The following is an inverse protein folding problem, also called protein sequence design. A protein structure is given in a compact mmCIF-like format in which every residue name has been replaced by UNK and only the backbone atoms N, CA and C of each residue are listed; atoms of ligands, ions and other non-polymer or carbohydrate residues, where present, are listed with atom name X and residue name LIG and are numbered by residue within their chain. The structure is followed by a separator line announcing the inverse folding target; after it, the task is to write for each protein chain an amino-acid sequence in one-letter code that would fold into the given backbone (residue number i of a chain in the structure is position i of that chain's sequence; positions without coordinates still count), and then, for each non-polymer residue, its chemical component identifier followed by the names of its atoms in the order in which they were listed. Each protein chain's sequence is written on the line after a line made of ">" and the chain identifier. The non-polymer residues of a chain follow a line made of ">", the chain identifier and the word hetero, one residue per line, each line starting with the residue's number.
data_IF_346312350818
#
_entry.id   IF_346312350818
#
_cell.length_a   1.000
_cell.length_b   1.000
_cell.length_c   1.000
_cell.angle_alpha   90.00
_cell.angle_beta   90.00
_cell.angle_gamma   90.00
#
_symmetry.space_group_name_H-M   'P 1'
#
loop_
_entity.id
_entity.type
_entity.pdbx_description
1 polymer ?
#
# COMPACT_ATOMS: atom_id res chain seq x y z
N UNK A 1 -2.66 16.51 4.73
CA UNK A 1 -1.74 15.46 4.15
C UNK A 1 -1.62 14.66 5.53
N UNK A 2 -1.49 12.89 4.99
CA UNK A 2 -1.28 12.39 6.25
C UNK A 2 0.28 11.99 7.03
N UNK A 3 0.22 12.60 8.17
CA UNK A 3 1.32 12.66 9.28
C UNK A 3 2.40 11.24 8.74
N UNK A 4 2.88 11.13 8.04
CA UNK A 4 4.24 10.14 7.90
C UNK A 4 5.18 10.66 7.83
N UNK A 5 6.32 9.83 8.42
CA UNK A 5 7.89 9.83 8.54
C UNK A 5 8.92 8.55 7.78
N UNK A 6 9.55 8.63 6.73
CA UNK A 6 10.49 7.63 6.77
C UNK A 6 11.80 7.66 7.38
N UNK A 7 11.90 6.12 8.06
CA UNK A 7 12.29 5.97 8.88
C UNK A 7 13.83 5.48 8.10
N UNK A 8 14.72 5.63 8.44
CA UNK A 8 16.13 4.86 7.70
C UNK A 8 17.10 4.61 8.93
N UNK A 9 18.19 3.83 8.75
CA UNK A 9 19.34 3.12 10.27
C UNK A 9 20.33 3.26 9.25
N UNK A 10 21.90 3.97 9.27
CA UNK A 10 22.93 3.58 8.59
C UNK A 10 24.01 2.58 9.13
N UNK A 11 23.41 1.54 10.11
CA UNK A 11 24.06 0.31 10.62
C UNK A 11 24.25 -1.10 9.77
N UNK A 12 23.21 -1.08 8.79
CA UNK A 12 22.36 -2.41 7.98
C UNK A 12 22.67 -3.72 8.39
N UNK A 13 22.66 -3.58 9.10
CA UNK A 13 22.66 -4.97 10.68
C UNK A 13 21.07 -5.36 10.82
N UNK A 14 21.37 -6.48 11.76
CA UNK A 14 19.58 -6.73 12.20
C UNK A 14 18.84 -5.93 13.12
N UNK A 15 19.82 -5.41 13.95
CA UNK A 15 19.38 -4.08 15.09
C UNK A 15 19.23 -2.93 13.94
N UNK A 16 19.37 -2.69 13.55
CA UNK A 16 18.88 -1.03 12.55
C UNK A 16 17.52 -1.63 12.08
N UNK A 17 17.34 -2.62 11.09
CA UNK A 17 16.52 -3.18 10.73
C UNK A 17 15.00 -2.99 12.00
N UNK A 18 15.60 -3.78 13.18
CA UNK A 18 14.50 -3.29 14.16
C UNK A 18 14.30 -2.35 14.66
N UNK A 19 14.54 -1.17 14.73
CA UNK A 19 14.52 0.04 14.76
C UNK A 19 13.95 0.45 14.20
N UNK A 20 14.27 0.18 12.85
CA UNK A 20 13.23 1.20 10.90
C UNK A 20 11.93 0.62 11.56
N UNK A 21 11.49 -0.78 11.74
CA UNK A 21 10.30 -1.65 12.39
C UNK A 21 9.28 -0.62 13.67
N UNK A 22 10.17 -0.79 14.45
CA UNK A 22 9.85 -0.02 15.77
C UNK A 22 9.20 1.46 15.79
N UNK A 23 10.11 2.32 15.18
CA UNK A 23 9.86 3.70 14.28
C UNK A 23 8.46 3.53 13.46
N UNK A 24 8.51 2.60 12.47
CA UNK A 24 7.46 2.28 11.73
C UNK A 24 6.08 2.39 12.31
N UNK A 25 6.08 1.30 13.34
CA UNK A 25 4.62 1.20 14.18
C UNK A 25 4.16 2.23 14.90
N UNK A 26 4.98 3.03 15.59
CA UNK A 26 4.68 4.11 16.13
C UNK A 26 3.95 5.13 14.89
N UNK A 27 4.97 5.19 13.86
CA UNK A 27 4.15 6.10 12.62
C UNK A 27 2.65 5.14 12.34
N UNK A 28 2.90 4.55 12.07
CA UNK A 28 1.48 4.27 11.77
C UNK A 28 0.40 4.37 12.80
N UNK A 29 0.13 4.08 14.17
CA UNK A 29 -0.32 4.08 15.27
C UNK A 29 -0.46 5.98 14.82
N UNK A 30 0.04 6.83 15.04
CA UNK A 30 0.07 8.31 14.42
C UNK A 30 -0.79 8.47 13.40
N UNK A 31 -0.69 7.82 12.50
CA UNK A 31 -1.34 7.66 10.89
C UNK A 31 -2.85 7.55 11.24
N UNK A 32 -3.08 6.71 12.36
CA UNK A 32 -4.32 6.10 12.49
C UNK A 32 -4.94 6.94 13.23
N UNK A 33 -4.51 7.32 14.12
CA UNK A 33 -5.10 8.64 15.25
C UNK A 33 -5.86 10.10 14.29
N UNK A 34 -4.64 10.12 13.51
CA UNK A 34 -4.84 10.99 12.62
C UNK A 34 -5.82 11.08 11.64
N UNK A 35 -6.02 9.88 11.28
CA UNK A 35 -6.85 8.92 10.13
C UNK A 35 -8.70 9.34 10.56
N UNK A 36 -8.86 8.63 12.20
CA UNK A 36 -9.74 9.22 13.02
C UNK A 36 -10.34 10.29 13.15
N UNK A 37 -9.59 11.58 13.37
CA UNK A 37 -10.28 12.95 13.40
C UNK A 37 -10.86 13.34 11.93
N UNK A 38 -9.55 13.11 10.41
CA UNK A 38 -9.70 13.87 9.49
C UNK A 38 -9.82 12.87 8.41
N UNK A 39 -11.14 11.62 8.54
CA UNK A 39 -11.79 11.20 7.21
C UNK A 39 -12.34 12.46 6.45
N UNK A 40 -12.70 12.09 5.25
CA UNK A 40 -13.52 12.63 4.83
C UNK A 40 -14.37 11.75 3.96
N UNK A 41 -15.69 12.12 4.30
CA UNK A 41 -16.87 11.53 3.68
C UNK A 41 -16.87 10.94 2.05
N UNK A 42 -17.53 10.37 1.57
CA UNK A 42 -17.35 10.20 0.14
C UNK A 42 -18.39 8.64 0.05
N UNK A 43 -18.54 8.09 -1.21
CA UNK A 43 -18.80 6.59 -1.69
C UNK A 43 -17.04 5.67 -1.56
N UNK A 44 -18.01 4.40 -0.90
CA UNK A 44 -16.64 3.54 -0.32
C UNK A 44 -16.12 2.90 -1.41
N UNK A 45 -17.03 2.45 -2.29
CA UNK A 45 -16.62 1.76 -3.18
C UNK A 45 -16.85 2.45 -5.40
N UNK A 46 -16.24 2.59 -5.89
CA UNK A 46 -16.44 2.80 -7.49
C UNK A 46 -17.05 1.65 -8.14
N UNK A 47 -18.58 1.38 -8.61
CA UNK A 47 -18.78 0.08 -9.48
C UNK A 47 -18.39 0.42 -11.19
N UNK A 48 -18.84 -0.48 -11.71
CA UNK A 48 -19.12 -0.05 -13.43
C UNK A 48 -17.98 0.26 -14.36
N UNK A 49 -16.89 -0.11 -14.09
CA UNK A 49 -15.42 -0.17 -14.77
C UNK A 49 -15.97 -1.28 -16.00
N UNK A 50 -15.01 -0.90 -17.14
CA UNK A 50 -15.19 -1.96 -18.23
C UNK A 50 -13.30 -2.14 -18.16
N UNK A 51 -13.16 -3.82 -18.08
CA UNK A 51 -11.47 -3.62 -18.61
C UNK A 51 -11.77 -4.39 -20.35
N UNK A 52 -10.41 -4.07 -20.61
CA UNK A 52 -9.88 -3.89 -22.36
C UNK A 52 -9.30 -5.60 -22.20
N UNK A 53 -10.09 -6.68 -22.66
CA UNK A 53 -8.94 -7.64 -22.85
C UNK A 53 -7.10 -7.77 -22.82
N UNK A 54 -6.85 -8.76 -22.73
CA UNK A 54 -5.87 -8.99 -22.77
C UNK A 54 -4.68 -7.32 -22.89
N UNK A 55 -4.68 -6.54 -21.84
CA UNK A 55 -3.89 -5.37 -20.83
C UNK A 55 -3.33 -6.05 -19.77
N UNK A 56 -2.25 -5.52 -19.66
CA UNK A 56 -2.00 -5.87 -18.52
C UNK A 56 -1.80 -4.52 -17.60
N UNK A 57 -1.73 -4.79 -16.43
CA UNK A 57 -1.64 -3.83 -15.24
C UNK A 57 -0.61 -3.88 -14.10
N UNK A 58 0.22 -3.08 -13.90
CA UNK A 58 1.46 -3.18 -12.50
C UNK A 58 0.50 -2.07 -11.47
N UNK A 59 0.32 -2.98 -10.25
CA UNK A 59 0.45 -2.16 -9.06
C UNK A 59 1.58 -2.44 -8.19
N UNK A 60 1.92 -1.51 -7.04
CA UNK A 60 2.93 -1.39 -6.58
C UNK A 60 2.24 -1.26 -5.29
N UNK A 61 2.72 -1.76 -4.14
CA UNK A 61 2.28 -0.72 -2.64
C UNK A 61 3.30 -1.56 -1.31
N UNK A 62 3.35 -0.06 -0.58
CA UNK A 62 4.51 -0.39 0.14
C UNK A 62 3.22 -1.39 1.29
N UNK A 63 4.04 -2.91 1.25
CA UNK A 63 3.83 -3.55 2.24
C UNK A 63 4.48 -4.17 3.36
N UNK A 64 4.38 -3.89 5.20
CA UNK A 64 5.27 -3.96 5.83
C UNK A 64 6.53 -5.25 5.93
N UNK A 65 6.74 -5.74 4.95
CA UNK A 65 7.92 -6.41 4.57
C UNK A 65 8.76 -5.71 2.90
N UNK A 66 7.77 -5.11 2.78
CA UNK A 66 8.95 -4.72 1.62
C UNK A 66 7.54 -4.15 0.24
N UNK A 67 7.85 -4.30 -1.12
CA UNK A 67 7.53 -4.06 -2.30
C UNK A 67 6.51 -5.37 -2.69
N UNK A 68 5.43 -4.82 -2.49
CA UNK A 68 4.03 -5.44 -2.81
C UNK A 68 3.81 -5.46 -4.22
N UNK A 69 4.01 -6.31 -5.26
CA UNK A 69 3.98 -5.98 -6.44
C UNK A 69 3.05 -7.03 -7.15
N UNK A 70 1.93 -6.75 -8.12
CA UNK A 70 0.92 -7.41 -8.45
C UNK A 70 0.83 -6.98 -9.87
N UNK A 71 1.09 -8.22 -10.88
CA UNK A 71 1.10 -8.10 -12.19
C UNK A 71 -0.32 -8.81 -12.09
N UNK A 72 -1.13 -8.42 -13.07
CA UNK A 72 -2.19 -8.46 -13.45
C UNK A 72 -2.46 -8.87 -14.91
N UNK A 73 -3.37 -9.60 -15.08
CA UNK A 73 -4.01 -9.14 -16.56
C UNK A 73 -5.51 -10.17 -16.69
N UNK A 74 -6.23 -9.22 -17.22
CA UNK A 74 -7.57 -10.01 -17.63
C UNK A 74 -7.78 -10.48 -19.14
N UNK A 75 -8.23 -11.47 -19.06
CA UNK A 75 -8.54 -12.27 -20.40
C UNK A 75 -9.79 -12.00 -21.02
N UNK A 76 -10.41 -12.79 -21.67
CA UNK A 76 -11.71 -12.49 -21.99
C UNK A 76 -12.92 -12.81 -21.40
N UNK A 77 -13.84 -12.07 -20.89
CA UNK A 77 -14.89 -12.38 -20.27
C UNK A 77 -14.60 -12.25 -18.50
N UNK A 78 -14.14 -10.75 -18.41
CA UNK A 78 -13.43 -10.49 -17.21
C UNK A 78 -12.36 -10.92 -16.56
N UNK A 79 -11.81 -12.03 -16.89
CA UNK A 79 -11.57 -13.32 -15.94
C UNK A 79 -9.86 -12.85 -15.83
N UNK A 80 -9.14 -13.24 -14.30
CA UNK A 80 -8.23 -13.22 -14.91
C UNK A 80 -7.67 -13.93 -15.28
N UNK A 81 -6.27 -13.42 -16.45
CA UNK A 81 -5.72 -14.29 -16.89
C UNK A 81 -4.44 -15.18 -16.28
N UNK A 82 -3.74 -13.98 -15.73
CA UNK A 82 -2.94 -14.03 -14.76
C UNK A 82 -2.05 -12.73 -13.82
#
# INVERSE_FOLDING_TARGET
>A
LLPMEVHSEQGCDVISRLKVRINEVYTALNMIDFGLDNLPGGPLMVEGFTYIPHRFALGFAEAPRGDDIHWSMTGDNQKLYR
#
